data_IF_231543517607
#
_entry.id   IF_231543517607
#
_cell.length_a   1.000
_cell.length_b   1.000
_cell.length_c   1.000
_cell.angle_alpha   90.00
_cell.angle_beta   90.00
_cell.angle_gamma   90.00
#
_symmetry.space_group_name_H-M   'P 1'
#
loop_
_entity.id
_entity.type
_entity.pdbx_description
1 polymer ?
#
# COMPACT_ATOMS: atom_id res chain seq x y z
N UNK A 1 -9.64 13.52 14.24
CA UNK A 1 -8.35 13.05 13.36
C UNK A 1 -8.66 12.28 12.44
N UNK A 2 -8.08 11.92 11.43
CA UNK A 2 -8.65 11.36 10.37
C UNK A 2 -7.56 9.97 10.77
N UNK A 3 -8.49 8.78 10.73
CA UNK A 3 -7.42 7.14 11.12
C UNK A 3 -7.19 6.99 12.70
N UNK A 4 -7.72 8.05 13.16
CA UNK A 4 -7.12 7.91 14.86
C UNK A 4 -7.96 6.27 15.35
N UNK A 5 -9.30 5.59 15.21
CA UNK A 5 -9.77 4.77 15.68
C UNK A 5 -9.93 3.72 14.23
N UNK A 6 -8.99 4.06 13.65
CA UNK A 6 -8.91 2.73 12.73
C UNK A 6 -8.11 1.73 12.86
N UNK A 7 -9.01 0.38 13.18
CA UNK A 7 -8.38 -0.87 13.64
C UNK A 7 -7.93 -1.24 12.64
N UNK A 8 -8.05 -0.86 11.08
CA UNK A 8 -7.55 -1.83 10.31
C UNK A 8 -6.27 -1.70 9.56
N UNK A 9 -5.86 -2.11 9.06
CA UNK A 9 -4.73 -2.07 8.33
C UNK A 9 -4.69 -1.07 6.99
N UNK A 10 -3.40 -0.99 6.72
CA UNK A 10 -3.04 -0.12 5.89
C UNK A 10 -3.78 -0.50 4.46
N UNK A 11 -3.93 -1.62 3.58
CA UNK A 11 -4.29 -1.98 2.63
C UNK A 11 -4.89 -3.51 3.43
N UNK A 12 -5.75 -4.00 3.31
CA UNK A 12 -6.39 -5.42 3.48
C UNK A 12 -5.90 -6.19 2.61
N UNK A 13 -5.68 -6.25 1.82
CA UNK A 13 -5.20 -7.01 0.19
C UNK A 13 -3.61 -7.07 0.34
N UNK A 14 -2.64 -6.21 1.10
CA UNK A 14 -1.60 -6.39 0.85
C UNK A 14 -1.30 -7.52 2.17
N UNK A 15 0.04 -8.25 1.31
CA UNK A 15 0.45 -9.29 2.24
C UNK A 15 1.52 -9.26 3.30
N UNK A 16 1.88 -7.72 3.36
CA UNK A 16 3.28 -7.60 3.74
C UNK A 16 3.17 -7.38 5.47
N UNK A 17 4.27 -7.82 6.15
CA UNK A 17 4.21 -7.76 7.13
C UNK A 17 3.63 -6.99 8.10
N UNK A 18 3.91 -5.63 7.60
CA UNK A 18 2.73 -4.59 7.77
C UNK A 18 1.59 -4.54 8.47
N UNK A 19 0.92 -4.70 6.91
CA UNK A 19 -0.64 -5.15 7.68
C UNK A 19 -1.11 -6.37 8.48
N UNK A 20 -0.48 -6.83 8.30
CA UNK A 20 -0.69 -8.46 9.07
C UNK A 20 -0.80 -7.79 10.57
N UNK A 21 0.36 -6.69 10.69
CA UNK A 21 0.30 -6.65 12.60
C UNK A 21 -0.18 -5.34 13.03
N UNK A 22 -0.70 -4.36 12.00
CA UNK A 22 -0.56 -2.63 12.53
C UNK A 22 -1.37 -1.92 11.82
N UNK A 23 -2.19 -1.30 13.03
CA UNK A 23 -3.07 -0.72 12.17
C UNK A 23 -3.12 0.58 12.05
N UNK A 24 -3.68 1.26 11.72
CA UNK A 24 -3.66 2.25 10.52
C UNK A 24 -3.68 3.47 11.88
N UNK A 25 -4.47 3.48 12.83
CA UNK A 25 -4.97 3.71 13.90
C UNK A 25 -3.46 4.03 15.21
N UNK A 26 -2.68 2.93 15.07
CA UNK A 26 -1.28 2.42 15.72
C UNK A 26 -0.50 3.27 14.70
N UNK A 27 -0.11 3.04 13.40
CA UNK A 27 0.84 3.40 12.75
C UNK A 27 1.18 5.28 12.80
N UNK A 28 -0.44 5.92 12.57
CA UNK A 28 -0.40 6.93 12.94
C UNK A 28 0.04 7.48 14.07
N UNK A 29 -0.47 6.88 15.26
CA UNK A 29 -0.09 7.00 16.48
C UNK A 29 1.00 7.78 16.62
N UNK A 30 2.17 6.45 16.07
CA UNK A 30 3.81 6.52 16.25
C UNK A 30 4.09 7.24 14.98
N UNK A 31 3.91 8.10 14.38
CA UNK A 31 3.89 8.99 12.82
C UNK A 31 3.41 10.10 13.95
N UNK A 32 2.50 10.59 15.06
CA UNK A 32 2.51 11.74 15.62
C UNK A 32 3.23 12.18 16.52
N UNK A 33 3.91 10.86 17.30
CA UNK A 33 5.20 11.13 18.49
C UNK A 33 6.06 11.41 17.89
N UNK A 34 6.47 11.08 16.83
CA UNK A 34 7.75 10.95 15.87
C UNK A 34 8.51 9.86 16.73
N UNK A 35 8.51 8.90 16.58
CA UNK A 35 8.52 7.57 16.85
C UNK A 35 9.41 6.96 15.66
N UNK A 36 10.53 7.12 15.97
CA UNK A 36 11.69 6.55 14.48
C UNK A 36 11.64 5.37 13.85
N UNK A 37 10.63 4.24 14.34
CA UNK A 37 10.11 3.27 13.50
C UNK A 37 9.05 3.21 12.83
N UNK A 38 8.22 4.30 12.55
CA UNK A 38 7.35 4.40 12.06
C UNK A 38 7.68 4.95 10.74
N UNK A 39 8.38 5.13 10.03
CA UNK A 39 9.17 5.45 9.14
C UNK A 39 9.15 4.37 8.16
N UNK A 40 10.36 3.26 9.32
CA UNK A 40 10.68 1.79 8.96
C UNK A 40 9.49 0.99 8.65
N UNK A 41 8.06 1.39 9.18
CA UNK A 41 7.29 0.34 9.32
C UNK A 41 6.53 0.89 8.03
N UNK A 42 6.28 2.17 7.47
CA UNK A 42 5.58 2.21 6.13
C UNK A 42 6.31 2.36 5.05
N UNK A 43 7.95 2.42 5.21
CA UNK A 43 8.24 1.98 4.16
C UNK A 43 8.75 0.82 3.92
N UNK A 44 8.69 -0.22 4.86
CA UNK A 44 8.21 -1.54 4.34
C UNK A 44 7.16 -2.37 3.50
N UNK A 45 5.90 -1.76 3.90
CA UNK A 45 4.62 -1.25 3.20
C UNK A 45 4.92 -0.92 1.84
N UNK A 46 5.22 0.47 1.68
CA UNK A 46 5.45 1.14 0.17
C UNK A 46 5.96 0.11 -0.67
N UNK A 47 7.68 -0.28 -0.08
CA UNK A 47 7.72 -1.36 -0.69
C UNK A 47 7.33 -2.62 -1.47
N UNK A 48 6.82 -2.92 -0.33
CA UNK A 48 5.68 -4.64 -0.74
C UNK A 48 5.23 -3.74 -1.87
N UNK A 49 3.95 -3.08 -1.72
CA UNK A 49 3.31 -2.77 -2.62
C UNK A 49 4.01 -2.22 -3.67
N UNK A 50 4.86 -1.81 -3.76
CA UNK A 50 5.62 -0.84 -5.21
C UNK A 50 5.98 -2.15 -5.95
N UNK A 51 6.80 -3.52 -5.02
CA UNK A 51 7.38 -4.61 -6.14
C UNK A 51 6.56 -5.22 -6.58
N UNK A 52 5.03 -5.65 -5.84
CA UNK A 52 3.84 -5.97 -6.26
C UNK A 52 3.22 -5.32 -7.59
N UNK A 53 3.34 -3.95 -7.90
CA UNK A 53 3.13 -3.42 -8.72
C UNK A 53 4.04 -3.58 -10.24
N UNK A 54 5.55 -3.70 -9.72
CA UNK A 54 6.49 -4.06 -11.03
C UNK A 54 5.96 -5.47 -10.83
N UNK A 55 5.81 -6.66 -9.93
CA UNK A 55 5.89 -7.82 -10.25
C UNK A 55 4.62 -8.11 -11.33
N UNK A 56 3.47 -7.68 -11.03
CA UNK A 56 2.33 -7.92 -11.76
C UNK A 56 2.17 -6.83 -13.11
N UNK A 57 3.05 -5.72 -13.25
CA UNK A 57 3.39 -5.31 -14.85
C UNK A 57 3.99 -6.36 -15.92
N UNK A 58 5.24 -6.86 -15.19
CA UNK A 58 5.90 -8.12 -15.41
C UNK A 58 5.50 -9.06 -16.24
N UNK A 59 5.02 -8.99 -15.99
CA UNK A 59 3.59 -10.63 -15.60
C UNK A 59 2.41 -9.96 -16.86
N UNK A 60 2.27 -8.80 -16.93
CA UNK A 60 0.94 -8.72 -18.02
C UNK A 60 1.88 -8.32 -19.19
N UNK A 61 3.16 -8.17 -19.03
CA UNK A 61 4.19 -7.76 -20.63
C UNK A 61 4.18 -9.48 -20.94
N UNK A 62 4.56 -9.84 -20.39
CA UNK A 62 4.89 -11.51 -20.36
C UNK A 62 3.41 -12.45 -21.24
N UNK A 63 2.11 -11.74 -20.77
CA UNK A 63 0.75 -12.05 -21.04
C UNK A 63 0.17 -11.61 -22.38
N UNK A 64 0.91 -10.55 -22.76
CA UNK A 64 0.88 -9.47 -23.99
C UNK A 64 -0.48 -8.85 -23.29
N UNK A 65 -0.78 -8.39 -22.56
CA UNK A 65 -2.19 -7.87 -21.88
C UNK A 65 -1.58 -6.36 -21.48
N UNK A 66 -0.05 -5.69 -21.28
CA UNK A 66 0.03 -5.13 -20.15
C UNK A 66 -0.64 -3.54 -20.77
N UNK A 67 -1.05 -3.30 -21.64
CA UNK A 67 -2.24 -2.00 -22.27
C UNK A 67 -3.78 -2.05 -21.30
N UNK A 68 -4.20 -3.78 -20.84
CA UNK A 68 -5.78 -3.63 -20.17
C UNK A 68 -5.24 -3.50 -19.03
N UNK A 69 -3.46 -4.07 -18.17
CA UNK A 69 -3.55 -3.75 -17.06
C UNK A 69 -3.84 -2.33 -16.51
N UNK A 70 -2.72 -1.43 -17.81
CA UNK A 70 -2.57 0.27 -17.53
C UNK A 70 -3.44 1.08 -17.50
N UNK A 71 -4.73 0.45 -18.30
CA UNK A 71 -6.52 1.02 -18.30
C UNK A 71 -6.84 0.98 -17.09
N UNK A 72 -6.64 -0.19 -16.48
CA UNK A 72 -7.53 -0.36 -15.52
C UNK A 72 -6.83 0.06 -14.08
N UNK A 73 -5.37 0.01 -13.81
CA UNK A 73 -4.59 0.79 -12.89
C UNK A 73 -5.05 2.50 -13.31
N UNK A 74 -4.85 3.09 -14.32
CA UNK A 74 -5.37 4.83 -14.34
C UNK A 74 -6.73 5.14 -14.17
N UNK A 75 -7.59 3.67 -14.23
CA UNK A 75 -8.98 3.97 -13.74
C UNK A 75 -8.78 4.07 -12.34
N UNK A 76 -8.30 3.44 -11.57
CA UNK A 76 -8.12 3.13 -9.81
C UNK A 76 -7.65 4.64 -9.75
N UNK A 77 -7.00 5.62 -10.50
CA UNK A 77 -6.42 6.91 -9.79
C UNK A 77 -7.06 7.89 -10.85
N UNK A 78 -8.05 7.69 -11.45
CA UNK A 78 -8.42 8.65 -12.06
C UNK A 78 -9.94 9.60 -11.18
N UNK A 79 -9.92 8.38 -10.28
CA UNK A 79 -11.26 8.98 -8.82
C UNK A 79 -10.11 9.48 -8.12
N UNK A 80 -9.15 9.99 -7.75
CA UNK A 80 -8.58 10.55 -6.23
C UNK A 80 -8.01 11.51 -6.42
N UNK A 81 -8.34 12.62 -7.26
CA UNK A 81 -8.57 13.74 -6.64
C UNK A 81 -8.92 14.55 -5.37
#
# INVERSE_FOLDING_TARGET
AVYARDAGPLDPTCPCSVCARWSRAYLRHLLMVGERGAGRLITLHNLAWTLSVVATAREAVMAGNYNTLRDRMAATWAGRR
#
